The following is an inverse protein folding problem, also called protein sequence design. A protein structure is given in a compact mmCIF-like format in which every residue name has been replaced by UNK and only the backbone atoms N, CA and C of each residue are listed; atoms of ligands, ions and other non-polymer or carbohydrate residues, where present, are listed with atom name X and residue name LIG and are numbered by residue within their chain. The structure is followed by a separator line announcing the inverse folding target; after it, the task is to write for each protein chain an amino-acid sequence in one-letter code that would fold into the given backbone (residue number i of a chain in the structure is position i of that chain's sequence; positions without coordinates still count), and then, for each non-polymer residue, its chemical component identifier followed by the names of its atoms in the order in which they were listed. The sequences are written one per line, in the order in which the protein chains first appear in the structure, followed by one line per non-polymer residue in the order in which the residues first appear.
data_IF_416732998623
#
_entry.id   IF_416732998623
#
_cell.length_a   1.000
_cell.length_b   1.000
_cell.length_c   1.000
_cell.angle_alpha   90.00
_cell.angle_beta   90.00
_cell.angle_gamma   90.00
#
_symmetry.space_group_name_H-M   'P 1'
#
loop_
_entity.id
_entity.type
_entity.pdbx_description
1 polymer ?
#
# COMPACT_ATOMS: atom_id res chain seq x y z
N UNK A 1 -5.30 -7.79 -1.38
CA UNK A 1 -6.49 -7.61 -0.81
C UNK A 1 -7.68 -7.35 -1.60
N UNK A 2 -8.86 -7.81 -1.31
CA UNK A 2 -9.94 -7.91 -1.97
C UNK A 2 -10.58 -7.15 -1.40
N UNK A 3 -11.78 -6.73 -2.49
CA UNK A 3 -12.83 -5.41 -1.88
C UNK A 3 -13.87 -6.39 -1.20
N UNK A 4 -14.11 -6.18 -0.22
CA UNK A 4 -15.46 -7.10 0.96
C UNK A 4 -16.28 -6.35 0.75
N UNK A 5 -15.91 -4.23 0.53
CA UNK A 5 -17.96 -3.50 0.90
C UNK A 5 -17.63 -2.00 0.28
N UNK A 6 -18.82 -1.56 -0.69
CA UNK A 6 -18.16 -0.66 -1.02
C UNK A 6 -19.26 0.22 -0.75
N UNK A 7 -19.45 1.53 -0.68
CA UNK A 7 -20.74 1.99 -0.57
C UNK A 7 -20.92 4.13 -1.20
N UNK A 8 -21.91 4.42 -1.40
CA UNK A 8 -21.61 5.72 -1.60
C UNK A 8 -22.30 6.42 -0.15
N UNK A 9 -21.48 7.83 -0.35
CA UNK A 9 -21.48 8.79 0.94
C UNK A 9 -22.89 9.55 0.66
N UNK A 10 -23.85 10.03 1.06
CA UNK A 10 -24.78 10.99 0.53
C UNK A 10 -24.23 12.30 0.40
N UNK A 11 -23.11 13.12 0.59
CA UNK A 11 -22.72 14.16 0.08
C UNK A 11 -21.57 13.55 -0.85
N UNK A 12 -21.61 12.57 -1.76
CA UNK A 12 -20.73 11.99 -3.01
C UNK A 12 -19.55 11.45 -2.98
N UNK A 13 -19.48 11.21 -2.09
CA UNK A 13 -18.04 10.11 -1.38
C UNK A 13 -18.34 9.12 -1.88
N UNK A 14 -17.25 8.09 -1.76
CA UNK A 14 -17.17 6.85 -2.25
C UNK A 14 -16.51 5.91 -1.01
N UNK A 15 -16.93 5.05 -0.36
CA UNK A 15 -15.84 4.50 0.45
C UNK A 15 -15.56 3.22 -0.48
N UNK A 16 -14.67 2.18 0.01
CA UNK A 16 -14.18 0.88 -0.41
C UNK A 16 -13.77 0.33 0.83
N UNK A 17 -13.98 -0.95 1.34
CA UNK A 17 -13.68 -1.77 2.27
C UNK A 17 -13.15 -2.82 1.59
N UNK A 18 -11.56 -3.01 1.88
CA UNK A 18 -10.28 -4.17 1.41
C UNK A 18 -10.00 -4.92 2.71
N UNK A 19 -9.91 -6.63 2.35
CA UNK A 19 -9.98 -7.38 3.91
C UNK A 19 -8.90 -8.27 2.83
N UNK A 20 -7.73 -8.27 3.48
CA UNK A 20 -6.96 -9.77 2.94
C UNK A 20 -7.38 -11.02 3.55
N UNK A 21 -7.29 -12.21 2.89
CA UNK A 21 -7.99 -13.58 3.09
C UNK A 21 -6.95 -14.19 4.36
N UNK A 22 -7.95 -14.27 5.42
CA UNK A 22 -7.18 -15.06 6.92
C UNK A 22 -7.67 -14.47 7.69
N UNK A 23 -7.31 -13.02 7.35
CA UNK A 23 -7.03 -11.44 8.18
C UNK A 23 -8.76 -10.70 8.70
N UNK A 24 -8.50 -10.78 10.12
CA UNK A 24 -9.84 -9.86 10.52
C UNK A 24 -9.73 -8.17 10.32
N UNK A 25 -8.55 -7.86 9.78
CA UNK A 25 -8.14 -6.31 9.69
C UNK A 25 -8.76 -5.64 8.00
N UNK A 26 -9.36 -4.87 8.44
CA UNK A 26 -9.95 -3.77 7.15
C UNK A 26 -8.91 -2.72 6.74
N UNK A 27 -8.95 -2.08 5.78
CA UNK A 27 -8.68 -1.15 5.25
C UNK A 27 -9.49 -0.30 4.67
N UNK A 28 -10.43 1.16 4.80
CA UNK A 28 -11.09 1.62 4.09
C UNK A 28 -10.28 2.80 3.43
N UNK A 29 -10.75 2.99 2.21
CA UNK A 29 -10.41 4.13 1.32
C UNK A 29 -11.60 4.90 1.07
N UNK A 30 -11.19 6.00 1.41
CA UNK A 30 -12.81 7.07 0.99
C UNK A 30 -12.01 8.00 -0.18
N UNK A 31 -12.77 7.89 -1.19
CA UNK A 31 -12.73 8.69 -2.30
C UNK A 31 -13.99 10.52 -1.91
N UNK A 32 -12.97 11.89 -1.60
CA UNK A 32 -14.64 12.71 -1.73
C UNK A 32 -14.14 13.59 -3.05
N UNK A 33 -15.47 13.89 -3.78
CA UNK A 33 -15.21 14.85 -4.93
C UNK A 33 -14.85 16.29 -4.51
N UNK A 34 -14.57 16.41 -6.02
CA UNK A 34 -13.87 18.37 -5.16
C UNK A 34 -14.75 19.18 -5.28
N UNK A 35 -14.91 20.06 -3.98
CA UNK A 35 -15.65 21.03 -3.66
C UNK A 35 -16.38 20.06 -2.31
N UNK A 36 -16.75 18.98 -2.37
CA UNK A 36 -16.81 18.51 -0.55
C UNK A 36 -16.30 18.96 0.50
N UNK A 37 -16.79 19.13 1.43
CA UNK A 37 -16.09 19.91 2.88
C UNK A 37 -14.94 18.59 3.31
N UNK A 38 -14.72 17.59 2.81
CA UNK A 38 -13.98 16.46 3.58
C UNK A 38 -13.09 16.45 2.53
N UNK A 39 -13.02 16.84 1.24
CA UNK A 39 -11.95 17.04 -0.02
C UNK A 39 -10.83 17.80 0.39
N UNK A 40 -9.47 17.22 0.59
CA UNK A 40 -8.53 18.59 1.05
C UNK A 40 -7.48 17.74 -0.14
N UNK A 41 -6.64 18.75 -0.38
CA UNK A 41 -5.67 18.54 -1.29
C UNK A 41 -4.13 17.80 -0.53
N UNK A 42 -3.73 17.22 -0.27
CA UNK A 42 -2.47 16.84 0.26
C UNK A 42 -1.44 17.61 0.03
N UNK A 43 -0.49 17.95 0.50
CA UNK A 43 1.06 18.49 0.34
C UNK A 43 1.90 17.60 0.92
N UNK A 44 2.98 17.32 0.13
CA UNK A 44 3.86 16.59 0.26
C UNK A 44 4.18 17.03 1.70
N UNK A 45 4.50 15.81 2.84
CA UNK A 45 4.77 15.72 3.86
C UNK A 45 3.74 15.97 5.05
N UNK A 46 2.68 16.19 4.44
CA UNK A 46 1.18 16.48 5.40
C UNK A 46 0.43 14.42 5.20
N UNK A 47 1.24 14.11 4.18
CA UNK A 47 0.12 12.50 4.49
C UNK A 47 1.09 11.73 5.56
N UNK A 48 0.46 10.32 5.68
CA UNK A 48 0.40 9.37 6.17
C UNK A 48 2.30 8.90 5.78
N UNK A 49 2.98 9.01 6.81
CA UNK A 49 4.31 8.33 6.47
C UNK A 49 4.58 7.43 5.60
N UNK A 50 3.97 6.26 5.58
CA UNK A 50 3.96 5.02 5.08
C UNK A 50 3.10 3.68 5.96
N UNK A 51 2.67 3.18 5.02
CA UNK A 51 1.99 1.86 5.35
C UNK A 51 3.02 0.44 4.56
N UNK A 52 3.00 -0.23 5.72
CA UNK A 52 4.10 -1.46 5.51
C UNK A 52 2.90 -2.72 5.61
N UNK A 53 2.60 -3.71 4.17
CA UNK A 53 2.40 -4.57 3.95
C UNK A 53 3.26 -5.88 4.01
N UNK A 54 3.11 -7.03 5.41
CA UNK A 54 4.28 -8.35 5.01
C UNK A 54 3.53 -9.38 3.84
N UNK A 55 4.56 -9.76 2.95
CA UNK A 55 4.74 -10.09 2.06
C UNK A 55 5.71 -11.86 2.19
N UNK A 56 5.26 -12.41 1.67
CA UNK A 56 6.20 -13.63 1.65
C UNK A 56 7.59 -13.39 0.52
N UNK A 57 7.19 -13.04 -0.29
CA UNK A 57 8.70 -12.40 -1.81
C UNK A 57 8.54 -11.08 -1.75
N UNK A 58 9.23 -10.18 -1.58
CA UNK A 58 9.28 -8.60 -1.47
C UNK A 58 9.76 -8.57 -3.23
N UNK A 59 10.78 -9.39 -3.12
CA UNK A 59 11.19 -9.03 -5.33
C UNK A 59 10.03 -9.28 -5.36
N UNK A 60 9.11 -10.43 -5.98
CA UNK A 60 8.16 -10.93 -6.24
C UNK A 60 6.95 -9.50 -6.31
N UNK A 61 6.55 -9.61 -5.23
CA UNK A 61 5.35 -8.08 -4.62
C UNK A 61 6.32 -7.47 -5.18
N UNK A 62 6.89 -6.78 -5.00
CA UNK A 62 8.02 -5.16 -6.06
C UNK A 62 7.36 -5.37 -7.50
N UNK A 63 7.97 -6.65 -7.71
CA UNK A 63 7.77 -6.26 -9.46
C UNK A 63 6.60 -6.44 -9.97
N UNK A 64 5.74 -7.44 -9.52
CA UNK A 64 4.05 -7.52 -9.53
C UNK A 64 3.51 -6.03 -9.68
N UNK A 65 3.65 -5.43 -8.46
CA UNK A 65 3.21 -3.99 -8.46
C UNK A 65 3.50 -3.47 -9.36
N UNK A 66 5.00 -2.92 -9.74
CA UNK A 66 5.13 -2.26 -10.32
C UNK A 66 4.69 -2.25 -11.95
N UNK A 67 4.68 -3.58 -12.16
CA UNK A 67 4.24 -3.96 -13.82
C UNK A 67 2.67 -3.54 -13.60
N UNK A 68 2.08 -3.44 -12.67
CA UNK A 68 0.70 -2.90 -12.44
C UNK A 68 0.70 -1.60 -12.09
N UNK A 69 1.55 -0.63 -12.09
CA UNK A 69 1.57 0.88 -12.50
C UNK A 69 1.90 1.71 -11.20
N UNK A 70 2.21 0.60 -10.51
CA UNK A 70 2.61 1.16 -8.81
C UNK A 70 4.14 1.72 -9.28
N UNK A 71 4.29 3.36 -8.36
CA UNK A 71 6.09 3.46 -8.64
C UNK A 71 6.84 3.19 -7.79
N UNK A 72 7.69 2.77 -8.69
CA UNK A 72 9.13 2.27 -7.70
C UNK A 72 9.62 3.61 -6.96
N UNK A 73 9.82 3.38 -5.35
CA UNK A 73 10.53 4.20 -4.78
C UNK A 73 11.80 3.68 -4.16
N UNK A 74 12.02 3.09 -3.45
CA UNK A 74 13.28 1.91 -3.06
C UNK A 74 12.66 0.67 -3.61
N UNK A 75 14.23 0.11 -4.51
CA UNK A 75 14.49 -1.26 -4.97
C UNK A 75 14.23 -2.13 -3.84
N UNK A 76 14.29 -3.50 -3.71
CA UNK A 76 14.40 -4.14 -3.07
C UNK A 76 15.79 -4.79 -2.35
N UNK A 77 15.77 -4.19 -1.66
CA UNK A 77 17.18 -4.35 -0.46
C UNK A 77 17.16 -5.36 0.93
N UNK A 78 18.14 -6.07 1.25
CA UNK A 78 17.98 -6.55 2.33
C UNK A 78 18.86 -5.95 3.58
N UNK A 79 18.09 -6.31 4.80
CA UNK A 79 18.80 -5.65 6.30
C UNK A 79 18.72 -7.40 7.19
N UNK A 80 20.15 -7.83 7.38
CA UNK A 80 19.85 -9.18 8.73
C UNK A 80 18.73 -10.05 7.38
N UNK A 81 17.96 -10.26 8.31
CA UNK A 81 16.56 -11.70 7.64
C UNK A 81 15.43 -11.15 7.10
N UNK A 82 15.50 -9.87 6.75
CA UNK A 82 14.36 -9.10 6.26
C UNK A 82 15.18 -8.67 4.76
N UNK A 83 13.99 -8.53 4.08
CA UNK A 83 13.87 -7.82 2.26
C UNK A 83 13.04 -6.70 2.56
N UNK A 84 13.65 -5.70 1.96
CA UNK A 84 12.53 -4.43 1.95
C UNK A 84 12.34 -3.99 0.89
N UNK A 85 11.25 -2.85 0.11
CA UNK A 85 11.53 -2.39 -0.74
C UNK A 85 9.74 -1.47 -0.59
N UNK A 86 9.96 -0.51 -1.18
CA UNK A 86 8.84 0.55 -1.38
C UNK A 86 8.41 1.29 -2.67
N UNK A 87 7.06 1.33 -2.71
CA UNK A 87 6.37 1.52 -4.36
C UNK A 87 5.69 2.84 -3.67
N UNK A 88 4.71 3.57 -4.46
CA UNK A 88 4.11 4.61 -4.16
C UNK A 88 2.74 4.14 -4.99
N UNK A 89 1.48 4.68 -4.09
CA UNK A 89 0.04 4.72 -4.55
C UNK A 89 0.13 6.05 -5.50
N UNK A 90 -1.06 6.18 -6.47
CA UNK A 90 -1.30 7.32 -7.12
C UNK A 90 -1.50 8.40 -6.24
N UNK A 91 -1.38 8.37 -5.39
CA UNK A 91 -1.52 10.03 -4.23
C UNK A 91 -0.52 10.22 -3.38
N UNK A 92 0.83 9.35 -3.88
CA UNK A 92 2.15 9.80 -3.74
C UNK A 92 2.38 9.02 -2.27
N UNK A 93 1.35 8.07 -1.46
CA UNK A 93 2.02 7.85 0.22
C UNK A 93 2.72 6.09 -0.34
N UNK A 94 3.56 6.63 0.51
CA UNK A 94 4.63 5.40 0.28
C UNK A 94 4.11 4.21 0.87
N UNK A 95 4.41 2.91 0.18
CA UNK A 95 3.70 1.62 0.52
C UNK A 95 5.14 0.74 1.02
N UNK A 96 5.62 0.34 2.43
CA UNK A 96 6.59 -0.83 2.29
C UNK A 96 6.36 -2.31 2.62
N UNK A 97 6.90 -3.12 1.12
CA UNK A 97 6.78 -4.25 1.11
C UNK A 97 7.82 -5.10 2.44
N UNK A 98 7.89 -5.65 2.92
CA UNK A 98 8.47 -6.34 4.29
C UNK A 98 8.31 -8.02 4.11
N UNK A 99 9.15 -8.54 4.54
CA UNK A 99 9.42 -10.07 4.02
C UNK A 99 10.88 -10.32 4.68
N UNK A 100 10.03 -11.73 5.58
CA UNK A 100 11.24 -12.28 5.65
C UNK A 100 12.25 -13.56 4.99
N UNK A 101 13.47 -12.87 4.77
CA UNK A 101 14.54 -14.01 3.98
C UNK A 101 14.46 -15.67 4.23
N UNK A 102 14.22 -16.32 3.99
CA UNK A 102 14.90 -17.67 4.46
C UNK A 102 16.01 -17.82 4.61
N UNK A 103 16.34 -18.87 5.59
CA UNK A 103 17.88 -18.70 6.50
C UNK A 103 18.36 -19.74 5.54
N UNK A 104 19.46 -18.60 5.11
CA UNK A 104 20.74 -19.57 3.84
C UNK A 104 20.44 -18.65 2.81
N UNK A 105 19.73 -17.83 2.46
CA UNK A 105 18.86 -17.02 1.19
C UNK A 105 19.82 -15.23 1.25
N UNK A 106 20.87 -15.44 2.05
CA UNK A 106 21.25 -14.15 2.43
C UNK A 106 21.48 -13.45 0.77
N UNK A 107 21.47 -12.08 1.10
CA UNK A 107 21.82 -11.39 -0.09
C UNK A 107 23.05 -11.28 -0.84
N UNK A 108 23.26 -11.69 -1.45
CA UNK A 108 25.02 -11.08 -2.49
C UNK A 108 24.37 -9.82 -2.14
#
# INVERSE_FOLDING_TARGET
MRVSRRGKMSHGGVWVELQSPGSPQRLELNWYPPGSKFHTPYRRGEELDHLAFRVTDVDRAFEELTAKGARAEVEPFRESRYAFAFVSDPDGIWIELLGRVPAGSEAT
#
